data_IF_983780308387
#
_entry.id   IF_983780308387
#
_cell.length_a   1.000
_cell.length_b   1.000
_cell.length_c   1.000
_cell.angle_alpha   90.00
_cell.angle_beta   90.00
_cell.angle_gamma   90.00
#
_symmetry.space_group_name_H-M   'P 1'
#
loop_
_entity.id
_entity.type
_entity.pdbx_description
1 polymer ?
#
# COMPACT_ATOMS: atom_id res chain seq x y z
N UNK A 1 -13.01 7.70 -16.81
CA UNK A 1 -12.65 6.50 -16.68
C UNK A 1 -11.03 6.58 -16.03
N UNK A 2 -10.91 5.44 -15.20
CA UNK A 2 -9.97 5.24 -14.27
C UNK A 2 -8.94 4.83 -15.18
N UNK A 3 -7.54 5.60 -15.10
CA UNK A 3 -6.35 5.63 -15.83
C UNK A 3 -5.79 4.82 -15.35
N UNK A 4 -4.99 3.65 -15.56
CA UNK A 4 -4.15 2.60 -14.81
C UNK A 4 -3.54 3.14 -14.48
N UNK A 5 -2.52 3.24 -13.66
CA UNK A 5 -1.10 4.24 -13.23
C UNK A 5 -0.58 3.12 -14.45
N UNK A 6 0.68 3.68 -14.12
CA UNK A 6 1.66 3.15 -15.43
C UNK A 6 2.65 2.41 -14.13
N UNK A 7 3.76 1.67 -15.12
CA UNK A 7 4.45 0.77 -14.34
C UNK A 7 5.20 1.57 -13.70
N UNK A 8 5.85 2.80 -14.20
CA UNK A 8 6.58 3.94 -13.15
C UNK A 8 5.61 4.32 -11.84
N UNK A 9 4.36 4.59 -11.94
CA UNK A 9 3.88 5.24 -11.19
C UNK A 9 3.42 4.00 -10.13
N UNK A 10 3.12 2.67 -10.32
CA UNK A 10 3.28 1.75 -9.73
C UNK A 10 4.48 1.42 -8.70
N UNK A 11 5.61 1.46 -9.39
CA UNK A 11 7.15 1.57 -8.50
C UNK A 11 7.38 2.28 -7.52
N UNK A 12 6.85 3.79 -8.39
CA UNK A 12 7.12 4.84 -7.87
C UNK A 12 6.04 5.03 -5.74
N UNK A 13 4.76 4.43 -5.93
CA UNK A 13 3.95 3.90 -5.22
C UNK A 13 4.49 3.36 -4.36
N UNK A 14 4.90 2.30 -4.77
CA UNK A 14 5.54 0.64 -3.52
C UNK A 14 6.48 1.07 -2.92
N UNK A 15 6.96 1.84 -3.55
CA UNK A 15 8.38 2.17 -2.55
C UNK A 15 8.76 3.82 -2.12
N UNK A 16 7.60 4.61 -2.07
CA UNK A 16 7.43 5.83 -1.63
C UNK A 16 7.47 6.40 -0.23
N UNK A 17 7.49 4.88 0.85
CA UNK A 17 8.15 5.03 2.09
C UNK A 17 9.47 5.32 1.95
N UNK A 18 10.16 4.97 1.40
CA UNK A 18 11.60 3.88 1.00
C UNK A 18 12.18 5.76 0.26
N UNK A 19 11.67 6.14 0.06
CA UNK A 19 11.96 7.22 -1.55
C UNK A 19 11.98 8.71 -0.21
N UNK A 20 10.80 9.23 0.75
CA UNK A 20 10.60 9.86 1.49
C UNK A 20 11.51 9.27 2.61
N UNK A 21 12.40 7.93 3.28
CA UNK A 21 13.10 7.84 4.30
C UNK A 21 14.56 8.33 3.85
N UNK A 22 14.95 7.99 3.05
CA UNK A 22 16.24 9.01 2.43
C UNK A 22 16.09 10.58 2.34
N UNK A 23 14.80 10.98 1.17
CA UNK A 23 15.07 12.43 1.49
C UNK A 23 14.90 12.94 2.46
N UNK A 24 14.21 12.51 3.71
CA UNK A 24 14.21 13.61 4.88
C UNK A 24 15.54 12.64 5.82
N UNK A 25 16.31 11.86 5.75
CA UNK A 25 17.72 11.74 6.32
C UNK A 25 18.86 12.60 5.49
N UNK A 26 18.50 13.20 4.64
CA UNK A 26 19.18 13.91 3.52
C UNK A 26 18.84 15.64 3.99
N UNK A 27 18.13 15.81 4.30
CA UNK A 27 17.12 16.67 4.95
C UNK A 27 17.87 17.15 6.33
N UNK A 28 17.38 16.10 7.27
CA UNK A 28 17.73 15.88 8.90
C UNK A 28 18.49 14.46 8.88
N UNK A 29 19.87 15.32 9.22
CA UNK A 29 21.09 14.18 9.09
C UNK A 29 21.12 13.11 10.28
N UNK A 30 19.77 13.78 11.32
CA UNK A 30 20.13 12.98 12.22
C UNK A 30 19.48 11.84 12.42
N UNK A 31 18.70 11.58 10.85
CA UNK A 31 17.95 10.43 11.06
C UNK A 31 18.89 9.84 9.84
N UNK A 32 20.09 10.04 9.51
CA UNK A 32 20.78 9.05 8.61
C UNK A 32 21.31 7.68 9.82
N UNK A 33 21.69 7.64 10.76
CA UNK A 33 22.06 6.38 11.41
C UNK A 33 21.09 5.13 10.73
N UNK A 34 19.88 5.30 11.09
CA UNK A 34 18.74 4.33 10.74
C UNK A 34 18.46 4.12 9.42
N UNK A 35 18.22 5.55 8.38
CA UNK A 35 18.58 4.98 7.50
C UNK A 35 19.74 3.98 7.11
N UNK A 36 20.97 4.49 7.44
CA UNK A 36 21.93 3.08 6.73
C UNK A 36 21.98 2.14 7.05
N UNK A 37 20.85 1.52 8.82
CA UNK A 37 20.72 0.31 9.12
C UNK A 37 19.49 -0.30 7.85
N UNK A 38 18.69 0.51 7.49
CA UNK A 38 17.63 0.02 6.77
C UNK A 38 18.50 0.11 4.67
N UNK A 39 19.42 0.39 4.98
CA UNK A 39 20.37 0.29 3.58
C UNK A 39 21.20 -0.95 3.69
N UNK A 40 21.59 -0.95 4.61
CA UNK A 40 22.29 -2.81 5.51
C UNK A 40 21.07 -3.50 5.21
N UNK A 41 20.18 -3.83 5.70
CA UNK A 41 18.97 -4.97 5.27
C UNK A 41 18.77 -4.49 3.80
N UNK A 42 18.51 -4.01 3.52
CA UNK A 42 18.20 -3.70 1.84
C UNK A 42 19.41 -4.50 0.84
N UNK A 43 20.56 -4.02 1.21
CA UNK A 43 21.75 -4.49 0.73
C UNK A 43 22.01 -5.95 0.91
N UNK A 44 21.74 -6.79 2.19
CA UNK A 44 21.37 -8.13 2.36
C UNK A 44 19.99 -9.11 2.05
N UNK A 45 19.20 -8.24 1.62
CA UNK A 45 18.10 -8.51 0.83
C UNK A 45 17.81 -8.58 -0.80
N UNK A 46 19.09 -8.19 -1.21
CA UNK A 46 19.47 -8.97 -2.71
C UNK A 46 19.14 -7.40 -3.35
N UNK A 47 19.53 -5.98 -2.99
CA UNK A 47 19.18 -4.94 -3.87
C UNK A 47 20.56 -4.02 -3.56
N UNK A 48 21.92 -4.58 -3.78
CA UNK A 48 22.89 -4.29 -3.55
C UNK A 48 23.47 -2.67 -4.53
N UNK A 49 23.39 -2.79 -5.36
CA UNK A 49 23.71 -2.04 -6.69
C UNK A 49 22.72 -0.13 -6.44
N UNK A 50 20.98 -0.13 -5.94
CA UNK A 50 20.42 0.74 -5.36
C UNK A 50 21.15 1.43 -4.21
N UNK A 51 21.58 0.13 -3.31
CA UNK A 51 22.01 0.72 -2.04
C UNK A 51 23.44 1.36 -2.79
N UNK A 52 24.51 1.39 -3.30
CA UNK A 52 25.42 1.67 -3.90
C UNK A 52 25.02 3.02 -4.36
N UNK A 53 24.24 2.99 -4.85
CA UNK A 53 23.61 4.36 -5.83
C UNK A 53 23.24 5.49 -4.64
N UNK A 54 22.66 5.06 -3.33
CA UNK A 54 22.15 6.00 -2.52
C UNK A 54 23.11 6.41 -1.60
N UNK A 55 23.92 5.51 -1.08
CA UNK A 55 25.32 5.86 -0.10
C UNK A 55 26.09 6.97 -1.36
N UNK A 56 26.52 6.96 -2.54
CA UNK A 56 26.44 7.95 -3.39
C UNK A 56 25.86 9.25 -3.56
N UNK A 57 24.49 9.12 -3.34
CA UNK A 57 23.40 10.51 -3.15
C UNK A 57 23.74 11.12 -1.91
N UNK A 58 23.74 10.01 -0.85
CA UNK A 58 23.75 10.48 0.63
C UNK A 58 25.62 11.18 1.03
N UNK A 59 26.65 10.67 0.00
CA UNK A 59 28.02 11.65 0.05
C UNK A 59 27.71 12.79 -0.73
N UNK A 60 27.06 13.20 -1.58
CA UNK A 60 26.71 14.44 -2.17
C UNK A 60 26.77 14.46 -3.63
N UNK A 61 27.01 13.17 -4.21
CA UNK A 61 26.68 13.11 -5.67
C UNK A 61 25.65 13.10 -6.58
N UNK A 62 25.49 13.97 -7.32
CA UNK A 62 24.52 13.78 -8.26
C UNK A 62 24.20 13.62 -9.39
N UNK A 63 25.79 12.95 -9.98
CA UNK A 63 25.93 12.95 -11.57
C UNK A 63 25.60 12.06 -12.38
N UNK A 64 25.17 12.05 -13.96
CA UNK A 64 24.44 10.74 -14.42
C UNK A 64 25.19 9.18 -14.16
N UNK A 65 26.42 9.49 -13.22
CA UNK A 65 27.18 8.40 -13.50
C UNK A 65 26.61 7.56 -11.91
N UNK A 66 26.18 7.88 -11.51
CA UNK A 66 25.39 6.97 -10.16
C UNK A 66 24.17 6.17 -10.40
N UNK A 67 23.91 6.42 -12.11
CA UNK A 67 22.53 5.35 -12.30
C UNK A 67 23.45 4.29 -13.08
N UNK A 68 24.95 3.52 -13.23
CA UNK A 68 25.54 2.65 -14.36
C UNK A 68 25.24 1.98 -13.29
N UNK A 69 24.74 0.87 -14.00
CA UNK A 69 24.50 -0.59 -13.80
C UNK A 69 23.24 -0.48 -12.42
N UNK A 70 22.67 0.27 -12.56
CA UNK A 70 20.55 -0.09 -12.13
C UNK A 70 20.27 -0.53 -13.56
N UNK A 71 19.49 -1.00 -12.75
CA UNK A 71 17.85 -1.49 -13.87
C UNK A 71 17.16 -0.39 -14.01
N UNK A 72 15.68 -0.66 -14.56
CA UNK A 72 15.30 0.37 -14.98
C UNK A 72 14.40 1.22 -13.33
N UNK A 73 13.89 -0.22 -12.39
CA UNK A 73 13.06 0.03 -11.26
C UNK A 73 14.45 0.70 -10.52
N UNK A 74 15.36 0.18 -9.97
CA UNK A 74 16.38 1.36 -9.08
C UNK A 74 16.78 2.56 -10.08
N UNK A 75 16.49 2.52 -11.34
CA UNK A 75 17.13 4.23 -11.84
C UNK A 75 15.61 5.16 -12.04
N UNK A 76 14.74 4.62 -12.18
CA UNK A 76 13.03 4.76 -11.58
C UNK A 76 13.38 5.82 -9.47
N UNK A 77 14.06 5.00 -8.87
CA UNK A 77 13.67 4.93 -7.46
C UNK A 77 14.94 6.33 -7.38
N UNK A 78 16.07 5.95 -8.20
CA UNK A 78 17.37 6.99 -8.16
C UNK A 78 16.60 8.40 -8.32
N UNK A 79 15.94 8.24 -9.72
CA UNK A 79 15.62 9.89 -10.53
C UNK A 79 14.44 10.41 -9.68
N UNK A 80 13.29 9.91 -8.73
CA UNK A 80 12.34 9.91 -7.75
C UNK A 80 13.41 10.59 -6.56
N UNK A 81 14.01 10.08 -5.69
CA UNK A 81 15.17 10.29 -4.95
C UNK A 81 15.94 12.05 -5.18
N UNK A 82 16.51 11.92 -6.47
CA UNK A 82 17.18 13.18 -6.49
C UNK A 82 16.32 14.11 -6.96
N UNK A 83 15.05 14.28 -7.23
CA UNK A 83 13.82 14.71 -7.61
C UNK A 83 13.04 15.56 -6.63
N UNK A 84 13.28 14.78 -5.47
CA UNK A 84 12.55 14.38 -4.35
C UNK A 84 13.54 15.85 -3.43
N UNK A 85 15.01 15.47 -3.64
CA UNK A 85 15.98 16.64 -3.23
C UNK A 85 16.02 17.72 -3.59
N UNK A 86 15.63 18.05 -4.53
CA UNK A 86 15.99 19.53 -5.33
C UNK A 86 14.07 19.99 -5.43
N UNK A 87 13.01 19.22 -5.23
CA UNK A 87 11.64 19.44 -4.96
C UNK A 87 10.69 18.52 -4.11
N UNK A 88 10.80 18.71 -2.87
CA UNK A 88 9.88 17.82 -2.06
C UNK A 88 8.56 17.62 -2.15
N UNK A 89 8.05 18.58 -3.11
CA UNK A 89 7.03 18.67 -3.42
C UNK A 89 6.63 17.73 -4.48
N UNK A 90 7.76 17.48 -5.02
CA UNK A 90 7.58 16.37 -6.56
C UNK A 90 7.54 14.72 -5.72
N UNK A 91 7.70 14.41 -4.59
CA UNK A 91 7.70 13.07 -3.83
C UNK A 91 6.55 12.56 -4.03
N UNK A 92 6.56 11.27 -4.20
CA UNK A 92 5.39 10.12 -4.35
C UNK A 92 4.67 10.44 -3.06
N UNK A 93 3.46 10.86 -3.31
CA UNK A 93 2.21 10.56 -2.55
C UNK A 93 2.76 9.19 -1.16
N UNK A 94 2.92 9.70 0.15
CA UNK A 94 2.93 8.72 1.35
C UNK A 94 1.75 8.06 1.44
N UNK A 95 0.83 7.86 1.06
CA UNK A 95 -0.14 7.61 1.03
C UNK A 95 -0.59 6.70 -0.49
N UNK A 96 -0.39 5.42 -0.79
CA UNK A 96 -1.27 4.28 -0.56
C UNK A 96 -1.16 3.71 0.34
N UNK A 97 -1.57 3.65 1.25
CA UNK A 97 -2.64 2.60 2.38
C UNK A 97 -3.15 2.34 0.97
N UNK A 98 -3.02 1.00 0.53
CA UNK A 98 -4.17 0.48 -0.24
C UNK A 98 -6.01 1.68 0.07
N UNK A 99 -6.14 2.33 -0.61
CA UNK A 99 -7.53 2.71 -0.30
C UNK A 99 -8.80 1.68 -0.13
N UNK A 100 -9.17 1.53 1.23
CA UNK A 100 -10.06 1.02 1.39
C UNK A 100 -11.09 1.04 0.59
N UNK A 101 -11.41 2.39 -0.05
CA UNK A 101 -12.56 2.56 -0.79
C UNK A 101 -12.27 1.91 -2.10
N UNK A 102 -11.05 1.77 -2.85
CA UNK A 102 -10.61 0.94 -4.21
C UNK A 102 -11.30 -0.34 -4.08
N UNK A 103 -10.72 -0.91 -2.77
CA UNK A 103 -10.95 -2.65 -2.94
C UNK A 103 -12.53 -2.70 -2.65
N UNK A 104 -13.44 -1.72 -2.11
CA UNK A 104 -14.81 -1.51 -1.64
C UNK A 104 -15.70 -2.12 -2.14
N UNK A 105 -15.80 -1.56 -3.50
CA UNK A 105 -16.79 -2.01 -4.82
C UNK A 105 -16.78 -3.60 -5.41
N UNK A 106 -15.66 -4.49 -5.29
CA UNK A 106 -15.34 -5.79 -5.70
C UNK A 106 -15.51 -6.74 -4.53
N UNK A 107 -15.22 -5.95 -3.01
CA UNK A 107 -15.65 -6.89 -2.45
C UNK A 107 -17.02 -6.53 -1.54
N UNK A 108 -17.83 -5.61 -2.03
CA UNK A 108 -19.21 -5.62 -1.85
C UNK A 108 -20.19 -6.51 -2.81
N UNK A 109 -19.46 -6.60 -4.00
CA UNK A 109 -19.63 -7.25 -5.33
C UNK A 109 -19.98 -9.10 -4.68
N UNK A 110 -18.44 -9.23 -3.69
CA UNK A 110 -18.37 -10.61 -3.65
C UNK A 110 -19.21 -10.91 -2.80
N UNK A 111 -19.34 -9.91 -1.72
CA UNK A 111 -20.22 -9.55 -0.30
C UNK A 111 -21.44 -10.52 -1.05
N UNK A 112 -22.14 -9.61 -1.70
CA UNK A 112 -23.34 -9.67 -2.18
C UNK A 112 -23.43 -11.01 -2.96
N UNK A 113 -23.03 -11.64 -4.50
CA UNK A 113 -22.52 -13.08 -5.21
C UNK A 113 -22.54 -14.10 -4.07
N UNK A 114 -21.91 -14.03 -2.75
CA UNK A 114 -21.79 -15.02 -1.34
C UNK A 114 -22.99 -15.04 -0.88
N UNK A 115 -23.74 -13.82 -0.49
CA UNK A 115 -24.67 -14.00 0.25
C UNK A 115 -26.44 -14.32 -0.83
N UNK A 116 -26.26 -14.46 -2.53
CA UNK A 116 -26.74 -15.03 -3.67
C UNK A 116 -26.79 -16.68 -3.24
N UNK A 117 -25.57 -17.01 -2.72
CA UNK A 117 -25.81 -18.68 -2.44
C UNK A 117 -24.53 -19.10 -4.14
N UNK A 118 -23.85 -17.63 -4.45
CA UNK A 118 -22.61 -18.27 -5.75
C UNK A 118 -21.93 -19.10 -5.09
N UNK A 119 -21.50 -20.27 -5.06
CA UNK A 119 -20.17 -21.50 -4.37
C UNK A 119 -18.53 -20.54 -4.79
N UNK A 120 -18.60 -20.13 -6.36
CA UNK A 120 -17.27 -19.75 -6.17
C UNK A 120 -17.15 -18.38 -5.58
N UNK A 121 -18.00 -17.45 -5.32
CA UNK A 121 -17.57 -16.36 -5.13
C UNK A 121 -17.69 -16.54 -3.27
N UNK A 122 -18.50 -17.54 -2.83
CA UNK A 122 -18.02 -17.68 -1.24
C UNK A 122 -16.77 -18.64 -1.26
N UNK A 123 -16.27 -19.22 -2.22
CA UNK A 123 -14.45 -19.94 -1.99
C UNK A 123 -13.91 -18.80 -1.84
N UNK A 124 -13.91 -18.22 -2.92
CA UNK A 124 -12.43 -16.28 -3.36
C UNK A 124 -12.79 -15.43 -2.04
N UNK A 125 -14.49 -15.81 -1.04
CA UNK A 125 -14.23 -14.59 0.01
C UNK A 125 -14.13 -15.42 1.13
N UNK A 126 -13.97 -17.02 1.48
CA UNK A 126 -13.37 -17.50 2.38
C UNK A 126 -12.18 -17.59 2.35
N UNK A 127 -11.37 -17.36 1.36
CA UNK A 127 -9.46 -17.73 1.33
C UNK A 127 -8.83 -16.44 1.88
N UNK A 128 -10.13 -15.23 1.43
CA UNK A 128 -9.79 -14.04 1.53
C UNK A 128 -9.88 -13.83 2.82
N UNK A 129 -11.14 -14.23 3.44
CA UNK A 129 -11.10 -13.96 5.22
C UNK A 129 -9.44 -14.43 5.69
N UNK A 130 -9.67 -15.70 4.89
CA UNK A 130 -8.32 -16.77 6.23
C UNK A 130 -6.79 -15.76 6.12
N UNK A 131 -6.92 -15.26 4.92
CA UNK A 131 -5.47 -14.15 4.24
C UNK A 131 -6.03 -13.18 5.36
N UNK A 132 -6.73 -12.59 5.26
CA UNK A 132 -7.22 -11.29 6.19
C UNK A 132 -6.67 -11.68 7.42
N UNK A 133 -7.64 -12.64 8.17
CA UNK A 133 -7.48 -13.44 9.49
C UNK A 133 -5.21 -13.28 10.01
N UNK A 134 -5.03 -13.94 8.72
CA UNK A 134 -3.46 -14.17 9.26
C UNK A 134 -2.65 -13.18 8.80
N UNK A 135 -2.75 -12.08 8.33
CA UNK A 135 -2.27 -10.58 8.14
C UNK A 135 -2.29 -10.13 9.71
N UNK A 136 -3.17 -10.36 10.52
CA UNK A 136 -3.09 -9.64 11.96
C UNK A 136 -3.90 -7.93 11.70
N UNK A 137 -4.59 -7.78 12.98
CA UNK A 137 -4.73 -6.01 12.63
C UNK A 137 -6.27 -6.06 12.30
N UNK A 138 -6.40 -4.61 11.56
CA UNK A 138 -7.57 -4.22 11.06
C UNK A 138 -7.94 -5.20 10.30
N UNK A 139 -7.60 -5.95 9.43
CA UNK A 139 -7.88 -6.84 8.34
C UNK A 139 -8.63 -8.16 8.68
N UNK A 140 -7.54 -8.87 10.24
CA UNK A 140 -7.96 -9.34 11.08
C UNK A 140 -9.95 -9.77 11.16
N UNK A 141 -9.80 -8.66 12.08
CA UNK A 141 -10.84 -7.91 12.50
C UNK A 141 -12.30 -8.04 11.31
N UNK A 142 -11.90 -7.65 10.22
CA UNK A 142 -12.87 -7.80 9.18
C UNK A 142 -13.04 -9.09 8.27
N UNK A 143 -11.78 -10.00 8.18
CA UNK A 143 -12.18 -11.54 8.06
C UNK A 143 -13.03 -11.70 9.17
N UNK A 144 -12.85 -12.01 10.32
CA UNK A 144 -13.55 -12.81 10.81
C UNK A 144 -14.98 -11.98 10.92
N UNK A 145 -15.46 -10.62 10.37
CA UNK A 145 -16.65 -10.18 10.00
C UNK A 145 -17.06 -10.95 8.99
N UNK A 146 -16.80 -10.74 7.83
CA UNK A 146 -17.16 -11.31 6.32
C UNK A 146 -18.34 -12.34 6.51
N UNK A 147 -18.43 -13.23 7.64
CA UNK A 147 -19.60 -14.45 7.63
C UNK A 147 -20.95 -13.33 7.66
N UNK A 148 -20.69 -11.97 8.97
CA UNK A 148 -22.29 -11.58 9.06
C UNK A 148 -22.26 -10.46 8.23
N UNK A 149 -21.42 -10.05 7.23
CA UNK A 149 -21.51 -9.30 6.06
C UNK A 149 -22.42 -10.22 5.15
N UNK A 150 -22.04 -11.24 4.64
CA UNK A 150 -22.79 -12.14 4.01
C UNK A 150 -24.01 -12.57 4.62
N UNK A 151 -23.97 -12.73 5.84
CA UNK A 151 -25.64 -13.10 6.43
C UNK A 151 -26.54 -12.10 6.57
N UNK A 152 -26.07 -10.87 5.89
CA UNK A 152 -27.20 -9.38 5.86
C UNK A 152 -26.75 -8.59 7.30
N UNK A 153 -25.76 -8.90 7.82
CA UNK A 153 -25.39 -7.75 8.57
C UNK A 153 -24.62 -6.18 8.28
N UNK A 154 -26.01 -5.25 8.49
CA UNK A 154 -25.31 -4.22 8.17
C UNK A 154 -25.36 -3.19 9.13
N UNK A 155 -24.66 -3.01 10.30
CA UNK A 155 -24.68 -2.73 11.26
C UNK A 155 -23.48 -1.95 11.65
N UNK A 156 -23.06 -0.56 10.92
CA UNK A 156 -22.27 0.10 10.91
C UNK A 156 -21.05 -0.69 12.00
N UNK A 157 -22.12 0.55 13.59
CA UNK A 157 -21.51 0.59 14.53
C UNK A 157 -20.79 -1.24 15.38
N UNK A 158 -21.35 -2.10 15.20
CA UNK A 158 -21.29 -3.46 15.27
C UNK A 158 -19.91 -3.95 14.74
N UNK A 159 -19.64 -3.55 13.27
CA UNK A 159 -18.50 -4.05 12.62
C UNK A 159 -17.53 -3.34 12.52
N UNK A 160 -17.55 -2.29 13.40
CA UNK A 160 -16.10 -1.28 13.04
C UNK A 160 -15.22 -1.42 14.66
N UNK A 161 -16.00 -2.13 15.49
CA UNK A 161 -15.38 -2.41 16.80
C UNK A 161 -14.32 -3.12 16.92
N UNK A 162 -13.12 -2.26 17.53
CA UNK A 162 -11.95 -2.52 17.52
C UNK A 162 -11.04 -1.99 16.40
N UNK A 163 -11.80 -1.75 15.61
CA UNK A 163 -10.38 -1.48 14.39
C UNK A 163 -10.06 0.10 14.44
N UNK A 164 -8.78 0.51 13.84
CA UNK A 164 -8.25 1.43 13.61
C UNK A 164 -8.81 2.17 12.61
N UNK A 165 -8.38 3.55 12.05
CA UNK A 165 -9.33 4.44 10.99
C UNK A 165 -9.16 3.84 9.83
N UNK A 166 -7.96 3.30 9.32
CA UNK A 166 -7.98 2.67 8.18
C UNK A 166 -9.63 1.17 7.32
N UNK A 167 -9.56 0.00 8.99
CA UNK A 167 -10.93 -0.87 9.03
C UNK A 167 -11.87 0.12 8.97
N UNK A 168 -12.08 0.84 9.59
CA UNK A 168 -13.76 1.44 9.81
C UNK A 168 -13.84 1.97 8.41
N UNK A 169 -12.95 3.17 8.00
CA UNK A 169 -13.39 3.43 6.35
C UNK A 169 -13.57 2.45 5.36
N UNK A 170 -13.20 0.92 5.52
CA UNK A 170 -12.96 -0.17 4.67
C UNK A 170 -14.50 -0.62 4.73
N UNK A 171 -14.53 -0.67 5.97
CA UNK A 171 -16.16 -1.29 6.17
C UNK A 171 -17.47 -0.50 5.96
N UNK A 172 -17.11 0.53 6.06
CA UNK A 172 -18.31 2.15 5.88
C UNK A 172 -17.73 1.92 4.07
N UNK A 173 -16.94 2.06 3.36
CA UNK A 173 -17.10 2.11 1.81
C UNK A 173 -17.91 1.02 1.44
N UNK A 174 -17.87 -0.39 2.27
CA UNK A 174 -18.64 -1.98 1.47
C UNK A 174 -19.62 -1.50 2.02
N UNK A 175 -19.80 -0.98 3.13
CA UNK A 175 -21.76 -1.12 3.45
C UNK A 175 -22.09 -0.13 2.24
N UNK A 176 -21.42 0.58 2.21
CA UNK A 176 -22.10 2.17 0.89
C UNK A 176 -22.06 1.68 -0.20
N UNK A 177 -21.12 0.55 -0.97
CA UNK A 177 -21.41 -0.33 -2.46
C UNK A 177 -22.18 -1.10 -2.27
N UNK A 178 -22.56 -2.37 -0.66
CA UNK A 178 -23.55 -2.69 -1.00
C UNK A 178 -24.81 -2.38 -1.03
N UNK A 179 -25.29 -0.93 -0.20
CA UNK A 179 -26.29 -0.41 -0.27
C UNK A 179 -26.38 0.03 -1.80
N UNK A 180 -25.52 0.39 -2.62
CA UNK A 180 -26.14 0.47 -4.17
C UNK A 180 -26.16 -0.64 -4.89
N UNK A 181 -26.41 -1.58 -4.13
CA UNK A 181 -26.29 -3.12 -5.07
C UNK A 181 -27.49 -3.42 -4.59
N UNK A 182 -27.78 -3.50 -3.35
CA UNK A 182 -29.56 -3.75 -3.51
C UNK A 182 -30.25 -2.33 -3.07
N UNK A 183 -30.65 -1.83 -3.72
CA UNK A 183 -31.79 -0.73 -3.93
C UNK A 183 -33.00 -1.15 -3.19
N UNK A 184 -33.28 -0.74 -2.21
CA UNK A 184 -34.75 -1.11 -1.68
C UNK A 184 -36.28 -0.44 -2.41
#
# INVERSE_FOLDING_TARGET
>A
MPHLPTAVEQVLRVHAGFIHAVVNALRDRSQLPDLMKQLEAAEQAGWPHLVGAIRHVINGRRDPSIKLGLDDEDTILIDAILLGIDNPASLPPLNAQPDGSSAAPGLASLIDASARGDAQAMAVLANMAEQMVRAGGDMALLGGRMRRLVNGERDTEQLIVGMGALGRELVISVLDELAKLRPQ
#
